data_IF_744377250521
#
_entry.id   IF_744377250521
#
_cell.length_a   1.000
_cell.length_b   1.000
_cell.length_c   1.000
_cell.angle_alpha   90.00
_cell.angle_beta   90.00
_cell.angle_gamma   90.00
#
_symmetry.space_group_name_H-M   'P 1'
#
loop_
_entity.id
_entity.type
_entity.pdbx_description
1 polymer ?
#
# COMPACT_ATOMS: atom_id res chain seq x y z
N UNK A 1 -12.21 6.81 12.41
CA UNK A 1 -12.98 5.43 12.38
C UNK A 1 -11.42 4.36 12.61
N UNK A 2 -11.92 3.52 13.58
CA UNK A 2 -11.08 2.34 13.29
C UNK A 2 -10.70 1.39 12.19
N UNK A 3 -9.48 0.86 12.15
CA UNK A 3 -9.10 -0.20 11.72
C UNK A 3 -10.23 -1.25 11.48
N UNK A 4 -11.17 -1.50 10.59
CA UNK A 4 -11.97 -3.31 10.20
C UNK A 4 -10.93 -3.80 10.24
N UNK A 5 -10.77 -5.21 11.20
CA UNK A 5 -9.45 -6.41 10.77
C UNK A 5 -10.16 -6.97 9.78
N UNK A 6 -9.73 -7.15 8.71
CA UNK A 6 -10.22 -7.83 7.27
C UNK A 6 -9.11 -8.90 7.69
N UNK A 7 -9.10 -8.83 6.49
CA UNK A 7 -7.84 -10.62 6.26
C UNK A 7 -6.36 -10.48 6.30
N UNK A 8 -5.78 -10.87 7.07
CA UNK A 8 -4.05 -10.55 7.50
C UNK A 8 -3.42 -11.85 7.42
N UNK A 9 -2.36 -11.82 6.59
CA UNK A 9 -1.52 -12.72 6.33
C UNK A 9 0.01 -12.05 7.12
N UNK A 10 0.94 -13.06 7.70
CA UNK A 10 2.18 -12.86 8.26
C UNK A 10 3.02 -13.53 7.36
N UNK A 11 4.04 -12.42 6.54
CA UNK A 11 5.27 -12.97 5.44
C UNK A 11 6.33 -12.68 5.67
N UNK A 12 7.04 -12.94 4.71
CA UNK A 12 8.47 -12.46 5.74
C UNK A 12 8.83 -11.58 4.22
N UNK A 13 9.39 -9.99 4.90
CA UNK A 13 9.49 -8.87 4.44
C UNK A 13 10.86 -9.19 3.81
N UNK A 14 11.52 -8.45 2.32
CA UNK A 14 12.58 -8.51 1.64
C UNK A 14 13.73 -7.54 2.25
N UNK A 15 12.71 -6.59 3.32
CA UNK A 15 13.93 -5.81 3.53
C UNK A 15 13.46 -5.16 4.58
N UNK A 16 14.01 -3.99 5.30
CA UNK A 16 13.62 -3.48 6.93
C UNK A 16 12.32 -2.20 6.62
N UNK A 17 11.62 -1.95 7.12
CA UNK A 17 10.60 -1.39 6.71
C UNK A 17 10.77 -0.43 7.95
N UNK A 18 11.35 0.94 7.65
CA UNK A 18 11.19 1.92 8.33
C UNK A 18 10.12 2.54 8.78
N UNK A 19 8.97 2.62 8.27
CA UNK A 19 7.44 2.98 8.02
C UNK A 19 6.88 2.21 8.52
N UNK A 20 5.81 2.32 9.51
CA UNK A 20 4.83 1.96 8.97
C UNK A 20 3.59 1.65 8.21
N UNK A 21 2.01 0.99 7.38
CA UNK A 21 1.15 1.34 6.62
C UNK A 21 1.93 1.54 5.14
N UNK A 22 3.04 1.43 4.64
CA UNK A 22 3.83 1.15 3.20
C UNK A 22 2.72 0.02 2.70
N UNK A 23 2.65 0.30 1.43
CA UNK A 23 2.12 -0.45 0.07
C UNK A 23 3.50 -1.67 -0.24
N UNK A 24 2.69 -2.83 0.05
CA UNK A 24 3.26 -3.74 -0.32
C UNK A 24 3.25 -4.69 -1.97
N UNK A 25 4.42 -5.09 -1.95
CA UNK A 25 4.58 -5.93 -3.78
C UNK A 25 4.90 -7.77 -3.41
N UNK A 26 4.92 -8.11 -4.22
CA UNK A 26 5.36 -8.89 -4.33
C UNK A 26 7.36 -8.95 -4.15
N UNK A 27 7.72 -9.96 -3.48
CA UNK A 27 9.17 -10.05 -3.42
C UNK A 27 9.49 -11.06 -4.89
N UNK A 28 10.74 -11.80 -4.50
CA UNK A 28 11.71 -11.95 -5.58
C UNK A 28 11.01 -13.97 -5.30
N UNK A 29 10.65 -14.19 -4.16
CA UNK A 29 10.26 -15.75 -3.43
C UNK A 29 9.08 -15.44 -3.53
N UNK A 30 8.23 -16.97 -3.66
CA UNK A 30 7.21 -17.14 -2.81
C UNK A 30 6.08 -16.83 -1.99
N UNK A 31 7.31 -16.53 -0.85
CA UNK A 31 6.86 -16.24 0.80
C UNK A 31 7.50 -14.86 1.29
N UNK A 32 7.56 -14.09 0.12
CA UNK A 32 8.40 -12.94 0.33
C UNK A 32 7.59 -11.65 -0.01
N UNK A 33 7.02 -10.58 0.53
CA UNK A 33 6.94 -9.32 0.13
C UNK A 33 7.70 -8.26 0.24
N UNK A 34 7.95 -7.25 -0.69
CA UNK A 34 8.54 -6.05 -0.69
C UNK A 34 8.14 -5.00 -0.67
N UNK A 35 8.65 -3.88 -0.35
CA UNK A 35 7.88 -2.21 -0.54
C UNK A 35 7.73 -1.99 -1.70
N UNK A 36 6.20 -1.58 -2.09
CA UNK A 36 6.11 -0.85 -3.50
C UNK A 36 6.94 0.27 -3.95
N UNK A 37 7.50 0.11 -4.95
CA UNK A 37 8.12 1.43 -5.38
C UNK A 37 7.70 2.04 -6.51
N UNK A 38 7.00 1.71 -7.57
CA UNK A 38 6.47 2.06 -8.98
C UNK A 38 4.44 1.93 -8.76
N UNK A 39 4.17 2.74 -9.29
CA UNK A 39 2.70 2.29 -9.68
C UNK A 39 1.97 1.34 -10.68
N UNK A 40 3.58 0.98 -11.25
CA UNK A 40 3.08 -0.42 -12.14
C UNK A 40 3.31 -1.57 -11.92
N UNK A 41 3.55 -1.96 -10.69
CA UNK A 41 4.15 -2.63 -10.03
C UNK A 41 2.24 -3.44 -9.51
N UNK A 42 2.32 -4.98 -9.49
CA UNK A 42 1.69 -5.23 -8.78
C UNK A 42 0.82 -5.08 -7.06
N UNK A 43 0.33 -4.51 -6.73
CA UNK A 43 0.37 -3.83 -5.53
C UNK A 43 -1.15 -4.96 -4.63
N UNK A 44 -0.28 -5.75 -3.75
CA UNK A 44 -0.89 -7.21 -2.77
C UNK A 44 -1.88 -6.60 -1.79
N UNK A 45 -0.99 -5.26 -0.69
CA UNK A 45 -1.57 -5.59 0.46
C UNK A 45 -0.91 -4.12 1.35
N UNK A 46 -1.22 -3.75 2.63
CA UNK A 46 -0.50 -2.83 3.07
C UNK A 46 0.15 -3.33 4.49
N UNK A 47 1.11 -3.16 4.67
CA UNK A 47 1.96 -3.41 6.01
C UNK A 47 1.67 -2.98 6.93
N UNK A 48 1.08 -3.87 8.49
CA UNK A 48 0.89 -3.00 9.55
C UNK A 48 1.67 -2.69 10.42
N UNK A 49 2.97 -3.08 10.49
CA UNK A 49 3.75 -2.69 11.14
C UNK A 49 5.02 -2.48 10.70
N UNK A 50 6.41 -2.03 11.67
CA UNK A 50 7.66 -1.60 10.99
C UNK A 50 8.10 -3.55 10.75
N UNK A 51 9.41 -3.05 10.74
CA UNK A 51 10.44 -4.33 11.03
C UNK A 51 11.94 -3.90 10.70
N UNK A 52 12.86 -3.88 11.62
CA UNK A 52 14.13 -3.77 11.90
C UNK A 52 15.19 -4.71 11.22
N UNK A 53 14.85 -5.97 10.68
CA UNK A 53 15.71 -7.04 10.34
C UNK A 53 15.13 -7.31 8.47
N UNK A 54 16.10 -7.72 7.85
CA UNK A 54 15.61 -8.51 6.52
C UNK A 54 15.12 -9.36 6.90
N UNK A 55 13.82 -10.23 6.23
CA UNK A 55 13.62 -11.86 6.61
C UNK A 55 12.53 -11.97 7.51
N UNK A 56 12.27 -11.11 8.56
CA UNK A 56 11.38 -10.66 9.52
C UNK A 56 10.02 -11.12 9.14
N UNK A 57 8.94 -11.45 10.10
CA UNK A 57 7.87 -11.38 9.15
C UNK A 57 6.99 -10.13 9.83
N UNK A 58 6.23 -9.81 9.24
CA UNK A 58 5.23 -8.94 8.95
C UNK A 58 3.94 -9.26 8.53
N UNK A 59 2.99 -8.48 9.05
CA UNK A 59 1.72 -8.79 9.05
C UNK A 59 1.18 -7.66 7.68
N UNK A 60 0.75 -8.48 7.30
CA UNK A 60 0.31 -7.82 5.51
C UNK A 60 -0.97 -7.68 5.43
N UNK A 61 -2.28 -5.92 5.28
CA UNK A 61 -3.66 -6.64 5.63
C UNK A 61 -4.18 -6.65 3.70
N UNK A 62 -4.41 -8.42 3.65
CA UNK A 62 -4.57 -8.08 2.15
C UNK A 62 -6.23 -7.65 1.64
N UNK A 63 -6.83 -7.44 2.33
CA UNK A 63 -8.37 -7.22 2.60
C UNK A 63 -9.31 -6.57 3.42
N UNK A 64 -10.03 -5.49 3.53
CA UNK A 64 -10.82 -4.58 4.42
C UNK A 64 -11.15 -3.61 3.97
N UNK A 65 -10.62 -2.53 5.60
CA UNK A 65 -10.21 -1.40 5.98
C UNK A 65 -8.93 -1.13 6.18
N UNK A 66 -7.87 -0.65 5.87
CA UNK A 66 -6.47 -0.92 6.52
C UNK A 66 -5.92 0.67 6.58
N UNK A 67 -4.74 1.09 7.33
CA UNK A 67 -4.30 2.66 7.19
C UNK A 67 -2.84 2.43 6.02
N UNK A 68 -2.94 3.83 5.66
CA UNK A 68 -1.69 4.07 4.69
C UNK A 68 -0.87 5.48 5.02
N UNK A 69 -0.40 5.53 5.07
CA UNK A 69 0.56 6.88 5.04
C UNK A 69 0.41 7.46 3.62
N UNK A 70 0.13 8.45 3.45
CA UNK A 70 0.29 9.33 2.46
C UNK A 70 1.88 9.73 1.80
N UNK A 71 2.16 9.90 0.64
CA UNK A 71 3.50 10.41 -0.16
C UNK A 71 2.83 11.82 -0.82
N UNK A 72 1.51 11.79 -0.65
CA UNK A 72 1.07 13.24 -1.53
C UNK A 72 -0.19 13.70 -0.75
N UNK A 73 -0.69 14.75 -1.36
CA UNK A 73 -2.05 14.69 -1.31
C UNK A 73 -2.90 14.18 -2.09
N UNK A 74 -4.16 13.49 -0.90
CA UNK A 74 -5.36 12.61 -1.77
C UNK A 74 -6.31 13.55 -1.10
N UNK A 75 -7.59 13.65 -1.78
CA UNK A 75 -8.82 13.54 -1.65
C UNK A 75 -9.54 12.00 -1.12
N UNK A 76 -10.45 11.95 -0.45
CA UNK A 76 -11.74 11.09 -0.01
C UNK A 76 -12.29 10.54 -1.82
N UNK A 77 -12.53 9.63 -1.37
CA UNK A 77 -12.99 8.78 -2.54
C UNK A 77 -11.55 8.45 -4.38
N UNK A 78 -10.52 8.80 -4.26
CA UNK A 78 -9.91 8.89 -4.84
C UNK A 78 -9.10 7.38 -4.34
N UNK A 79 -9.22 6.98 -5.83
CA UNK A 79 -8.08 5.76 -6.17
C UNK A 79 -6.47 6.05 -5.51
N UNK A 80 -6.10 5.12 -4.33
CA UNK A 80 -4.62 5.24 -4.36
C UNK A 80 -3.08 4.01 -5.35
N UNK A 81 -2.41 4.85 -5.46
CA UNK A 81 -1.08 3.41 -5.92
C UNK A 81 0.19 3.96 -4.81
N UNK A 82 1.02 3.66 -5.14
CA UNK A 82 2.57 3.71 -4.56
C UNK A 82 3.29 4.63 -4.87
N UNK A 83 4.06 5.73 -4.18
CA UNK A 83 5.30 6.29 -4.84
C UNK A 83 6.60 5.29 -4.61
N UNK A 84 7.48 5.86 -4.98
CA UNK A 84 8.92 5.32 -4.83
C UNK A 84 9.22 5.26 -3.82
N UNK A 85 8.92 5.55 -2.10
CA UNK A 85 8.82 5.06 -0.94
C UNK A 85 7.93 3.83 -0.76
N UNK A 86 6.82 3.68 -1.34
CA UNK A 86 6.03 2.53 -1.10
C UNK A 86 4.93 3.67 -0.33
N UNK A 87 4.45 4.83 0.00
CA UNK A 87 3.40 5.47 0.33
C UNK A 87 2.49 5.75 -0.72
N UNK A 88 1.20 5.96 -0.05
CA UNK A 88 0.40 6.07 -1.28
C UNK A 88 -0.07 7.19 -1.44
N UNK A 89 -0.53 7.20 -3.17
CA UNK A 89 -0.61 8.73 -3.58
C UNK A 89 -1.69 8.54 -4.58
N UNK A 90 -2.51 9.45 -4.69
CA UNK A 90 -3.45 9.41 -5.61
C UNK A 90 -3.18 9.07 -7.18
N UNK A 91 -3.80 7.59 -7.76
CA UNK A 91 -3.59 7.23 -8.75
C UNK A 91 -3.62 7.75 -10.08
N UNK A 92 -2.84 8.52 -10.63
CA UNK A 92 -2.99 9.63 -12.20
C UNK A 92 -2.31 8.99 -12.97
N UNK A 93 -2.61 7.74 -13.52
CA UNK A 93 -1.70 7.16 -14.85
C UNK A 93 -1.60 8.57 -16.07
N UNK A 94 -0.63 8.53 -16.62
CA UNK A 94 -0.25 9.33 -17.89
C UNK A 94 -1.09 8.31 -19.31
N UNK A 95 -1.59 8.88 -20.15
CA UNK A 95 -2.12 8.59 -21.37
C UNK A 95 -1.26 7.33 -21.79
N UNK A 96 -2.18 6.14 -21.86
CA UNK A 96 -1.21 4.49 -22.20
C UNK A 96 -0.27 4.22 -21.03
N UNK A 97 -0.62 4.59 -19.94
CA UNK A 97 -0.16 3.78 -18.59
C UNK A 97 -1.27 2.73 -18.14
N UNK A 98 -1.13 1.85 -17.65
CA UNK A 98 -1.44 1.04 -16.83
C UNK A 98 -1.23 1.45 -14.75
N UNK A 99 -1.90 2.02 -14.17
CA UNK A 99 -1.58 2.09 -12.91
C UNK A 99 -2.65 0.93 -11.94
N UNK A 100 -1.69 0.13 -10.96
CA UNK A 100 -1.60 -0.37 -9.78
C UNK A 100 -2.66 -0.04 -9.04
N UNK A 101 -3.95 -0.29 -8.73
CA UNK A 101 -4.70 0.62 -7.07
C UNK A 101 -4.54 -0.48 -6.12
N UNK A 102 -3.99 0.06 -5.11
CA UNK A 102 -4.33 -0.95 -3.96
C UNK A 102 -5.62 -0.25 -3.58
N UNK A 103 -6.39 0.80 -3.80
CA UNK A 103 -7.60 0.64 -3.03
C UNK A 103 -8.14 2.38 -2.87
N UNK A 104 -9.35 2.50 -2.56
CA UNK A 104 -9.96 3.52 -2.31
C UNK A 104 -9.78 4.46 -0.72
N UNK A 105 -9.46 5.59 -1.11
CA UNK A 105 -8.90 6.68 0.44
C UNK A 105 -11.02 7.06 0.65
N UNK A 106 -10.65 6.53 2.39
CA UNK A 106 -11.87 6.89 3.37
C UNK A 106 -11.82 8.25 3.69
N UNK A 107 -10.47 8.92 3.77
CA UNK A 107 -10.65 10.23 4.43
C UNK A 107 -9.25 10.96 3.30
N UNK A 108 -9.23 12.35 3.14
CA UNK A 108 -8.40 12.85 2.73
C UNK A 108 -7.32 13.41 3.42
N UNK A 109 -6.11 13.69 3.25
CA UNK A 109 -5.14 14.06 3.92
C UNK A 109 -3.96 14.59 2.77
N UNK A 110 -2.36 15.40 3.54
CA UNK A 110 -1.48 15.47 2.68
C UNK A 110 0.11 14.55 2.76
N UNK A 111 0.85 14.57 2.04
CA UNK A 111 1.86 14.05 2.41
C UNK A 111 2.30 13.71 4.19
N UNK A 112 2.19 12.47 4.36
CA UNK A 112 2.74 12.26 6.09
C UNK A 112 1.63 11.95 6.66
N UNK A 113 0.02 12.18 6.54
CA UNK A 113 -1.02 11.54 7.20
C UNK A 113 -1.35 10.02 7.23
N UNK A 114 -1.82 9.64 7.88
CA UNK A 114 -1.76 8.43 7.50
C UNK A 114 -3.98 8.20 7.59
N UNK A 115 -4.42 7.65 6.50
CA UNK A 115 -6.07 7.67 6.53
C UNK A 115 -5.68 6.23 6.59
N UNK A 116 -7.23 6.10 6.47
CA UNK A 116 -7.86 4.90 6.54
C UNK A 116 -8.18 4.84 4.91
N UNK A 117 -8.19 3.27 4.36
CA UNK A 117 -8.46 3.17 2.59
C UNK A 117 -8.90 1.97 2.80
N UNK A 118 -9.94 1.64 2.05
CA UNK A 118 -10.92 0.42 1.68
C UNK A 118 -9.73 -0.71 0.53
N UNK A 119 -9.28 -1.93 0.95
CA UNK A 119 -8.51 -2.16 -0.29
C UNK A 119 -9.27 -3.01 -0.94
N UNK A 120 -9.09 -1.92 -2.36
CA UNK A 120 -9.82 -2.82 -3.18
C UNK A 120 -8.72 -2.80 -4.61
N UNK A 121 -8.38 -3.94 -5.35
CA UNK A 121 -7.36 -4.30 -5.59
C UNK A 121 -7.65 -3.85 -7.08
N UNK A 122 -7.45 -3.06 -7.92
CA UNK A 122 -7.53 -3.14 -9.13
C UNK A 122 -6.38 -2.33 -10.10
N UNK A 123 -6.81 -1.91 -11.75
CA UNK A 123 -5.85 -0.99 -12.48
C UNK A 123 -6.79 -0.41 -13.09
N UNK A 124 -5.81 0.99 -12.74
CA UNK A 124 -7.09 1.85 -13.68
C UNK A 124 -5.92 2.02 -15.35
N UNK A 125 -6.49 2.87 -15.98
CA UNK A 125 -5.73 3.31 -17.36
C UNK A 125 -6.17 4.65 -17.65
N UNK A 126 -4.50 5.24 -17.75
CA UNK A 126 -5.08 6.94 -18.44
C UNK A 126 -4.97 6.55 -19.89
#
# INVERSE_FOLDING_TARGET
MGATSGLEKSVKCTAALATAYLIAKFGADDDTLSQATASTEELVGVFQHTTTAVGEEVRVMLDGISRVVLGGTVARGNYLTSDANGKAVTAAPAAGVNACVIGQALASGVAGDIIPVHIEKTRIQG
#
